data_IF_356366554804
#
_entry.id   IF_356366554804
#
_cell.length_a   1.000
_cell.length_b   1.000
_cell.length_c   1.000
_cell.angle_alpha   90.00
_cell.angle_beta   90.00
_cell.angle_gamma   90.00
#
_symmetry.space_group_name_H-M   'P 1'
#
loop_
_entity.id
_entity.type
_entity.pdbx_description
1 polymer ?
#
# COMPACT_ATOMS: atom_id res chain seq x y z
N UNK A 1 21.80 -35.58 49.99
CA UNK A 1 21.13 -34.41 49.93
C UNK A 1 21.50 -33.90 49.00
N UNK A 2 20.21 -33.63 47.70
CA UNK A 2 20.77 -32.90 47.18
C UNK A 2 19.92 -31.84 46.30
N UNK A 3 20.72 -30.59 46.41
CA UNK A 3 20.13 -29.36 46.05
C UNK A 3 19.15 -29.63 45.29
N UNK A 4 17.90 -28.39 45.32
CA UNK A 4 17.18 -27.98 44.14
C UNK A 4 18.01 -27.58 42.80
N UNK A 5 17.66 -28.00 41.78
CA UNK A 5 18.14 -27.78 40.52
C UNK A 5 17.41 -26.43 40.17
N UNK A 6 17.75 -25.03 40.19
CA UNK A 6 16.97 -23.74 39.80
C UNK A 6 16.07 -24.44 38.26
N UNK A 7 14.73 -23.89 38.57
CA UNK A 7 13.52 -24.15 37.36
C UNK A 7 14.18 -22.88 36.65
N UNK A 8 14.18 -22.99 35.37
CA UNK A 8 14.29 -21.99 34.28
C UNK A 8 13.15 -20.91 34.33
N UNK A 9 13.14 -20.00 33.63
CA UNK A 9 11.86 -18.64 33.90
C UNK A 9 11.55 -19.09 32.94
N UNK A 10 9.95 -18.98 33.07
CA UNK A 10 8.66 -19.58 31.98
C UNK A 10 8.97 -18.37 31.21
N UNK A 11 8.94 -18.53 29.71
CA UNK A 11 8.90 -17.37 29.06
C UNK A 11 7.26 -16.68 29.33
N UNK A 12 7.50 -15.47 29.61
CA UNK A 12 6.59 -14.01 30.22
C UNK A 12 5.73 -13.89 28.94
N UNK A 13 4.65 -14.95 28.75
CA UNK A 13 3.47 -14.69 27.80
C UNK A 13 3.17 -13.45 28.30
N UNK A 14 2.98 -12.45 26.98
CA UNK A 14 2.17 -10.85 26.62
C UNK A 14 0.97 -11.35 27.48
N UNK A 15 0.19 -10.43 28.57
CA UNK A 15 -0.94 -10.06 29.07
C UNK A 15 -1.78 -10.23 27.56
N UNK A 16 -3.42 -10.65 28.23
CA UNK A 16 -3.99 -11.07 26.75
C UNK A 16 -4.42 -9.37 26.05
N UNK A 17 -4.16 -8.51 26.74
CA UNK A 17 -4.13 -7.22 25.63
C UNK A 17 -3.06 -6.76 25.08
N UNK A 18 -1.97 -7.56 25.73
CA UNK A 18 -0.28 -6.75 24.36
C UNK A 18 -0.70 -7.90 22.90
N UNK A 19 -1.21 -9.14 23.53
CA UNK A 19 -0.96 -10.07 21.95
C UNK A 19 -2.43 -9.69 21.19
N UNK A 20 -3.84 -8.95 21.66
CA UNK A 20 -4.94 -8.64 21.07
C UNK A 20 -4.17 -7.07 20.19
N UNK A 21 -3.43 -6.41 20.90
CA UNK A 21 -2.71 -5.06 20.23
C UNK A 21 -1.85 -6.29 18.85
N UNK A 22 -1.00 -6.97 19.66
CA UNK A 22 0.26 -7.57 18.27
C UNK A 22 -0.69 -7.80 16.93
N UNK A 23 -2.19 -8.80 17.02
CA UNK A 23 -2.39 -9.57 16.20
C UNK A 23 -3.54 -8.12 15.55
N UNK A 24 -3.90 -7.07 16.27
CA UNK A 24 -4.38 -6.01 15.35
C UNK A 24 -3.20 -5.45 14.65
N UNK A 25 -2.21 -5.12 14.85
CA UNK A 25 -0.97 -4.54 13.77
C UNK A 25 -0.66 -5.69 12.77
N UNK A 26 -0.47 -7.08 12.95
CA UNK A 26 -0.63 -7.43 11.78
C UNK A 26 -1.60 -7.76 10.79
N UNK A 27 -3.20 -7.77 11.41
CA UNK A 27 -4.16 -7.51 10.44
C UNK A 27 -4.25 -6.24 10.01
N UNK A 28 -4.06 -5.09 10.51
CA UNK A 28 -3.81 -3.81 9.30
C UNK A 28 -2.80 -4.21 8.19
N UNK A 29 -1.58 -4.40 8.28
CA UNK A 29 -0.61 -4.88 7.68
C UNK A 29 -0.86 -5.47 6.77
N UNK A 30 -1.63 -6.52 7.01
CA UNK A 30 -1.94 -7.62 6.16
C UNK A 30 -3.32 -6.94 5.05
N UNK A 31 -3.96 -6.55 5.73
CA UNK A 31 -5.24 -5.50 5.06
C UNK A 31 -4.49 -4.67 4.13
N UNK A 32 -3.53 -3.52 4.50
CA UNK A 32 -3.00 -2.84 3.72
C UNK A 32 -1.96 -3.41 2.57
N UNK A 33 -1.44 -4.70 2.78
CA UNK A 33 -1.08 -5.15 1.36
C UNK A 33 -1.94 -5.90 0.79
N UNK A 34 -2.95 -6.09 1.08
CA UNK A 34 -3.78 -6.65 0.32
C UNK A 34 -4.65 -6.12 -0.53
N UNK A 35 -5.18 -5.18 -0.13
CA UNK A 35 -6.33 -3.41 -0.74
C UNK A 35 -4.89 -2.97 -1.88
N UNK A 36 -3.49 -2.63 -1.02
CA UNK A 36 -2.54 -2.17 -1.99
C UNK A 36 -2.36 -3.07 -3.45
N UNK A 37 -2.25 -4.61 -3.19
CA UNK A 37 -1.65 -5.26 -4.41
C UNK A 37 -2.96 -5.15 -5.10
N UNK A 38 -4.23 -5.02 -4.99
CA UNK A 38 -5.47 -5.06 -6.03
C UNK A 38 -5.79 -3.59 -6.57
N UNK A 39 -5.32 -2.21 -5.58
CA UNK A 39 -5.19 -1.26 -6.26
C UNK A 39 -4.19 -0.95 -7.11
N UNK A 40 -3.30 -1.11 -7.13
CA UNK A 40 -2.05 -0.97 -8.07
C UNK A 40 -2.59 -1.27 -9.34
N UNK A 41 -2.88 -2.16 -9.85
CA UNK A 41 -3.52 -3.17 -10.48
C UNK A 41 -4.42 -2.43 -11.17
N UNK A 42 -5.09 -1.58 -10.56
CA UNK A 42 -5.67 -0.22 -11.70
C UNK A 42 -5.55 0.99 -12.24
N UNK A 43 -4.07 1.14 -10.82
CA UNK A 43 -3.05 2.27 -11.74
C UNK A 43 -2.37 1.64 -12.73
N UNK A 44 -1.67 0.60 -13.11
CA UNK A 44 -1.30 0.10 -14.04
C UNK A 44 -2.02 0.10 -15.28
N UNK A 45 -3.12 -0.42 -15.09
CA UNK A 45 -4.18 -1.21 -16.19
C UNK A 45 -4.73 0.34 -16.54
N UNK A 46 -4.94 1.52 -15.81
CA UNK A 46 -5.17 2.56 -16.89
C UNK A 46 -4.07 3.01 -17.96
N UNK A 47 -2.99 3.23 -16.92
CA UNK A 47 -1.32 3.46 -17.73
C UNK A 47 -1.58 2.54 -19.18
N UNK A 48 -1.35 1.36 -19.02
CA UNK A 48 -1.44 0.25 -20.32
C UNK A 48 -2.74 0.69 -21.26
N UNK A 49 -3.96 0.84 -20.73
CA UNK A 49 -4.90 1.00 -21.40
C UNK A 49 -4.69 2.94 -22.18
N UNK A 50 -4.16 3.43 -21.58
CA UNK A 50 -3.77 4.64 -22.46
C UNK A 50 -2.95 5.00 -23.41
N UNK A 51 -1.77 4.13 -23.19
CA UNK A 51 -1.02 3.50 -24.17
C UNK A 51 -1.48 3.16 -25.44
N UNK A 52 -2.86 2.01 -25.23
CA UNK A 52 -3.31 1.29 -26.32
C UNK A 52 -4.16 2.22 -26.91
N UNK A 53 -4.58 3.15 -26.04
CA UNK A 53 -5.98 3.99 -26.37
C UNK A 53 -4.68 5.18 -27.49
N UNK A 54 -3.92 5.34 -27.10
CA UNK A 54 -3.18 6.88 -27.75
C UNK A 54 -2.44 6.12 -29.40
N UNK A 55 -2.42 4.75 -29.35
CA UNK A 55 -1.85 3.94 -30.73
C UNK A 55 -3.25 4.22 -31.52
N UNK A 56 -4.44 4.59 -31.07
CA UNK A 56 -5.75 4.70 -31.86
C UNK A 56 -5.65 6.36 -31.99
N UNK A 57 -5.06 7.15 -32.40
CA UNK A 57 -4.86 8.61 -32.28
C UNK A 57 -5.88 9.33 -31.44
N UNK A 58 -6.29 8.49 -30.38
CA UNK A 58 -7.24 9.28 -29.30
C UNK A 58 -6.63 9.93 -27.76
N UNK A 59 -5.34 10.97 -28.28
CA UNK A 59 -4.43 11.69 -27.56
C UNK A 59 -5.37 12.12 -26.24
N UNK A 60 -7.00 12.76 -26.82
CA UNK A 60 -6.99 13.06 -25.48
C UNK A 60 -8.08 12.14 -24.37
N UNK A 61 -8.15 11.00 -24.99
CA UNK A 61 -8.03 10.10 -23.97
C UNK A 61 -7.45 9.46 -23.33
N UNK A 62 -6.31 9.17 -23.76
CA UNK A 62 -4.79 8.72 -22.94
C UNK A 62 -4.64 9.61 -22.14
N UNK A 63 -4.47 11.12 -22.45
CA UNK A 63 -4.22 12.03 -21.33
C UNK A 63 -5.05 11.95 -19.95
N UNK A 64 -6.41 11.54 -20.33
CA UNK A 64 -7.38 11.42 -19.43
C UNK A 64 -7.25 10.29 -18.62
N UNK A 65 -7.00 9.24 -19.29
CA UNK A 65 -6.73 8.20 -18.29
C UNK A 65 -5.31 7.85 -17.20
N UNK A 66 -4.56 8.69 -17.99
CA UNK A 66 -3.02 8.93 -17.28
C UNK A 66 -3.78 9.52 -15.87
N UNK A 67 -4.45 10.93 -16.27
CA UNK A 67 -4.87 11.87 -15.03
C UNK A 67 -5.51 10.74 -14.02
N UNK A 68 -6.43 10.20 -14.60
CA UNK A 68 -7.42 8.82 -13.96
C UNK A 68 -6.28 8.10 -12.90
N UNK A 69 -5.32 7.36 -13.79
CA UNK A 69 -4.18 6.96 -13.04
C UNK A 69 -3.79 7.36 -11.90
N UNK A 70 -3.41 8.52 -11.48
CA UNK A 70 -2.84 9.64 -10.92
C UNK A 70 -3.72 9.94 -9.60
N UNK A 71 -5.06 10.16 -9.70
CA UNK A 71 -5.81 10.36 -9.10
C UNK A 71 -6.69 8.98 -8.02
N UNK A 72 -6.25 7.51 -8.38
CA UNK A 72 -6.29 6.10 -8.03
C UNK A 72 -4.80 6.34 -7.47
N UNK A 73 -3.72 6.67 -7.49
CA UNK A 73 -2.84 6.34 -7.00
C UNK A 73 -3.10 7.41 -5.42
N UNK A 74 -3.43 8.78 -6.22
CA UNK A 74 -3.43 9.15 -4.61
C UNK A 74 -4.78 8.71 -3.18
N UNK A 75 -6.07 8.19 -3.95
CA UNK A 75 -6.77 7.32 -3.22
C UNK A 75 -5.71 6.52 -2.84
N UNK A 76 -5.45 5.57 -3.22
CA UNK A 76 -4.53 4.10 -2.91
C UNK A 76 -3.47 4.81 -1.72
N UNK A 77 -2.47 5.81 -1.77
CA UNK A 77 -1.93 6.18 -0.67
C UNK A 77 -2.93 6.37 0.62
N UNK A 78 -4.40 6.84 0.47
CA UNK A 78 -4.99 7.31 1.78
C UNK A 78 -4.95 6.70 2.04
N UNK A 79 -6.21 5.77 1.58
CA UNK A 79 -6.37 4.37 2.02
C UNK A 79 -5.81 3.45 2.80
N UNK A 80 -4.14 3.53 2.30
CA UNK A 80 -3.26 2.30 3.08
C UNK A 80 -3.03 3.36 3.95
N UNK A 81 -2.44 4.42 3.70
CA UNK A 81 -2.53 5.33 5.43
C UNK A 81 -3.63 5.16 6.55
N UNK A 82 -4.80 5.29 6.35
CA UNK A 82 -5.52 4.92 6.89
C UNK A 82 -5.94 3.17 7.85
N UNK A 83 -6.03 2.29 6.50
CA UNK A 83 -5.70 0.99 7.11
C UNK A 83 -4.42 0.83 8.39
N UNK A 84 -3.34 1.47 8.15
CA UNK A 84 -2.17 1.41 8.67
C UNK A 84 -2.29 2.46 10.22
N UNK A 85 -2.91 3.10 10.24
CA UNK A 85 -3.25 4.01 11.11
C UNK A 85 -2.44 4.91 11.42
N UNK A 86 -1.52 5.26 10.01
CA UNK A 86 -0.46 6.03 10.16
C UNK A 86 -0.75 7.87 9.60
N UNK A 87 -0.18 8.64 9.98
CA UNK A 87 -0.16 10.51 9.33
C UNK A 87 -0.42 10.18 8.26
N UNK A 88 -1.11 11.10 7.42
CA UNK A 88 -1.95 11.51 6.35
C UNK A 88 -0.85 12.18 5.58
N UNK A 89 -0.26 13.01 6.33
CA UNK A 89 0.66 13.88 5.63
C UNK A 89 2.33 13.74 5.50
N UNK A 90 2.56 13.08 4.86
CA UNK A 90 4.22 12.17 4.14
C UNK A 90 4.09 12.38 2.96
N UNK A 91 5.34 13.40 2.66
CA UNK A 91 5.33 13.89 1.19
C UNK A 91 6.28 13.24 0.38
N UNK A 92 7.11 12.09 0.97
CA UNK A 92 8.20 11.19 0.42
C UNK A 92 6.97 9.84 0.16
N UNK A 93 6.32 9.76 0.74
CA UNK A 93 4.97 8.45 0.31
C UNK A 93 4.35 9.17 -0.54
N UNK A 94 3.54 10.41 -0.57
CA UNK A 94 3.02 10.90 -1.64
C UNK A 94 3.78 11.12 -2.88
N UNK A 95 4.99 11.36 -3.09
CA UNK A 95 5.56 11.12 -4.17
C UNK A 95 6.06 9.79 -4.81
N UNK A 96 6.56 8.48 -4.15
CA UNK A 96 6.46 7.59 -4.26
C UNK A 96 5.12 6.91 -4.73
N UNK A 97 3.86 7.33 -4.19
CA UNK A 97 2.56 6.65 -4.66
C UNK A 97 2.38 7.08 -6.02
N UNK A 98 2.65 8.29 -6.85
CA UNK A 98 2.52 9.15 -7.84
C UNK A 98 3.74 8.78 -9.15
N UNK A 99 4.80 7.67 -8.40
CA UNK A 99 6.05 7.55 -9.09
C UNK A 99 5.64 6.57 -10.53
N UNK A 100 4.40 5.24 -10.32
CA UNK A 100 3.85 4.67 -11.34
C UNK A 100 3.17 5.56 -12.50
N UNK A 101 2.41 6.70 -11.91
CA UNK A 101 1.44 7.77 -13.04
C UNK A 101 2.91 8.31 -13.91
N UNK A 102 3.64 8.69 -13.06
CA UNK A 102 4.80 9.38 -13.91
C UNK A 102 5.38 9.34 -14.82
N UNK A 103 5.64 7.40 -14.22
CA UNK A 103 6.91 7.29 -15.56
C UNK A 103 5.58 6.64 -16.58
N UNK A 104 4.09 6.63 -16.45
CA UNK A 104 3.45 6.45 -17.16
C UNK A 104 3.04 7.58 -18.25
N UNK A 105 3.01 8.73 -17.49
CA UNK A 105 3.34 10.35 -18.34
C UNK A 105 4.38 10.18 -19.36
N UNK A 106 5.29 9.77 -19.12
CA UNK A 106 7.09 9.36 -19.70
C UNK A 106 6.90 8.36 -20.94
N UNK A 107 6.18 7.77 -20.80
CA UNK A 107 6.10 6.57 -21.57
C UNK A 107 5.37 6.59 -22.21
N UNK A 108 3.77 7.21 -21.75
CA UNK A 108 2.78 7.00 -23.18
C UNK A 108 2.64 8.50 -23.72
N UNK A 109 3.53 9.16 -23.23
CA UNK A 109 3.36 10.84 -23.89
C UNK A 109 4.61 11.36 -24.75
#
# INVERSE_FOLDING_TARGET
>A
MSSPTPSSPTPNRPGPAAELAALRRVQRRVGAIAFFAVAIHGVLGLIVVAHVVKGEDRGADAVLLLVMSGVFAVVTYVVVRLILAARLWAPAWIALSLVPTAIGFVWVL
#
